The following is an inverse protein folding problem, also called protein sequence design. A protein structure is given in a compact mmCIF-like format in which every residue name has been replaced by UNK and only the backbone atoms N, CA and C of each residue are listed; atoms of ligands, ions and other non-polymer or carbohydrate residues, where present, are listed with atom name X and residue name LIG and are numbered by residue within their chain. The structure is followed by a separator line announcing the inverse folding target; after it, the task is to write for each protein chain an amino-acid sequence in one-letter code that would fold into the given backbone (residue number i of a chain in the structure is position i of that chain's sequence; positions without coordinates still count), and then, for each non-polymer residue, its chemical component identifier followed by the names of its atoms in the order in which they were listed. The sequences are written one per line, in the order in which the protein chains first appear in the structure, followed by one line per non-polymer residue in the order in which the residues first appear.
data_IF_065988494863
#
_entry.id   IF_065988494863
#
_cell.length_a   1.000
_cell.length_b   1.000
_cell.length_c   1.000
_cell.angle_alpha   90.00
_cell.angle_beta   90.00
_cell.angle_gamma   90.00
#
_symmetry.space_group_name_H-M   'P 1'
#
loop_
_entity.id
_entity.type
_entity.pdbx_description
1 polymer ?
#
# COMPACT_ATOMS: atom_id res chain seq x y z
N UNK A 1 16.72 -22.91 -37.24
CA UNK A 1 16.21 -22.72 -35.67
C UNK A 1 16.48 -21.64 -35.15
N UNK A 2 15.71 -20.38 -35.07
CA UNK A 2 16.24 -19.42 -34.24
C UNK A 2 15.41 -19.31 -33.04
N UNK A 3 16.04 -18.57 -31.82
CA UNK A 3 15.88 -18.90 -30.62
C UNK A 3 15.32 -17.19 -30.63
N UNK A 4 14.00 -16.80 -30.88
CA UNK A 4 13.43 -15.42 -29.85
C UNK A 4 13.29 -15.39 -28.81
N UNK A 5 14.55 -14.85 -28.12
CA UNK A 5 14.65 -14.36 -27.14
C UNK A 5 14.47 -12.56 -27.35
N UNK A 6 13.02 -11.95 -27.71
CA UNK A 6 12.33 -10.71 -27.87
C UNK A 6 12.14 -10.29 -26.77
N UNK A 7 12.73 -9.34 -25.75
CA UNK A 7 12.57 -8.10 -25.36
C UNK A 7 11.65 -8.11 -24.15
N UNK A 8 12.19 -8.62 -22.74
CA UNK A 8 11.23 -8.34 -21.93
C UNK A 8 11.42 -7.12 -21.13
N UNK A 9 10.50 -6.49 -21.20
CA UNK A 9 10.08 -4.99 -20.91
C UNK A 9 10.91 -4.72 -19.94
N UNK A 10 11.12 -3.68 -19.67
CA UNK A 10 12.18 -3.39 -18.69
C UNK A 10 11.16 -2.89 -17.15
N UNK A 11 9.98 -3.11 -17.37
CA UNK A 11 9.18 -3.11 -16.02
C UNK A 11 8.72 -4.60 -15.85
N UNK A 12 8.99 -5.52 -16.52
CA UNK A 12 9.07 -7.14 -16.35
C UNK A 12 10.74 -7.73 -15.71
N UNK A 13 10.43 -7.50 -14.52
CA UNK A 13 11.67 -8.06 -14.11
C UNK A 13 11.38 -9.18 -13.26
N UNK A 14 11.99 -10.18 -13.84
CA UNK A 14 11.76 -11.61 -13.95
C UNK A 14 11.81 -12.26 -12.27
N UNK A 15 11.16 -12.68 -11.95
CA UNK A 15 10.53 -13.02 -10.75
C UNK A 15 12.11 -13.78 -9.94
N UNK A 16 12.86 -12.77 -9.64
CA UNK A 16 14.63 -12.64 -8.93
C UNK A 16 14.92 -12.02 -7.86
N UNK A 17 13.94 -11.21 -6.53
CA UNK A 17 14.29 -10.81 -5.86
C UNK A 17 13.15 -10.49 -4.31
N UNK A 18 12.78 -11.62 -4.26
CA UNK A 18 11.88 -11.70 -2.86
C UNK A 18 12.70 -11.42 -1.54
N UNK A 19 12.92 -10.24 -0.72
CA UNK A 19 13.48 -9.52 -0.46
C UNK A 19 12.91 -9.60 1.08
N UNK A 20 13.25 -10.20 1.96
CA UNK A 20 13.06 -10.17 3.10
C UNK A 20 12.66 -8.80 3.68
N UNK A 21 11.65 -8.70 4.66
CA UNK A 21 11.50 -7.31 5.53
C UNK A 21 12.75 -7.29 5.73
N UNK A 22 12.97 -5.54 5.20
CA UNK A 22 14.31 -5.21 5.69
C UNK A 22 14.05 -3.78 6.17
N UNK A 23 14.83 -3.73 7.48
CA UNK A 23 14.42 -2.10 8.25
C UNK A 23 15.98 -1.50 7.88
N UNK A 24 16.94 -1.40 6.98
CA UNK A 24 17.62 -0.73 6.53
C UNK A 24 17.25 0.58 5.43
N UNK A 25 17.93 1.75 6.18
CA UNK A 25 16.76 2.99 5.22
C UNK A 25 17.35 2.97 3.70
N UNK A 26 16.55 2.73 3.17
CA UNK A 26 16.76 3.53 1.37
C UNK A 26 16.11 4.67 1.12
N UNK A 27 15.67 4.69 -0.07
CA UNK A 27 14.96 5.62 -1.12
C UNK A 27 13.69 6.12 -0.91
N UNK A 28 12.67 7.38 -1.39
CA UNK A 28 11.60 7.26 -0.93
C UNK A 28 11.27 6.49 -2.88
N UNK A 29 9.74 5.62 -2.84
CA UNK A 29 9.46 4.89 -4.01
C UNK A 29 8.16 5.27 -4.19
N UNK A 30 7.63 5.45 -5.71
CA UNK A 30 6.22 5.37 -6.01
C UNK A 30 5.24 4.24 -5.86
N UNK A 31 4.28 4.87 -5.46
CA UNK A 31 3.11 3.76 -4.90
C UNK A 31 2.74 2.79 -5.08
N UNK A 32 3.14 3.20 -6.76
CA UNK A 32 2.46 1.94 -7.90
C UNK A 32 1.11 1.97 -8.31
N UNK A 33 0.67 0.68 -9.36
CA UNK A 33 -0.51 0.11 -9.64
C UNK A 33 -2.13 -0.12 -8.80
N UNK A 34 -2.90 0.77 -8.99
CA UNK A 34 -4.29 -0.09 -8.49
C UNK A 34 -3.83 -0.01 -6.84
N UNK A 35 -3.53 1.10 -6.11
CA UNK A 35 -3.28 0.91 -4.70
C UNK A 35 -3.92 2.22 -4.53
N UNK A 36 -4.55 2.38 -3.32
CA UNK A 36 -5.33 3.46 -2.57
C UNK A 36 -4.48 3.82 -1.44
N UNK A 37 -4.09 4.94 -1.16
CA UNK A 37 -3.16 5.86 0.05
C UNK A 37 -3.85 6.73 1.14
N UNK A 38 -3.64 7.03 2.41
CA UNK A 38 -4.26 7.94 3.62
C UNK A 38 -2.56 8.74 3.31
N UNK A 39 -3.09 9.89 3.38
CA UNK A 39 -1.92 11.19 3.79
C UNK A 39 -2.63 11.26 5.42
N UNK A 40 -1.68 11.26 6.44
CA UNK A 40 -1.99 11.46 7.65
C UNK A 40 -1.31 12.28 8.14
N UNK A 41 -1.73 13.76 8.73
CA UNK A 41 -0.23 14.40 9.19
C UNK A 41 -0.27 13.50 10.95
N UNK A 42 0.98 13.55 11.05
CA UNK A 42 1.07 12.59 12.39
C UNK A 42 2.58 13.53 12.49
N UNK A 43 2.70 13.07 13.94
CA UNK A 43 4.44 13.35 14.37
C UNK A 43 4.80 11.98 15.37
N UNK A 44 3.59 10.52 15.13
CA UNK A 44 3.90 9.27 15.80
C UNK A 44 3.21 8.42 14.52
N UNK A 45 4.27 7.20 14.55
CA UNK A 45 3.71 6.15 13.72
C UNK A 45 2.65 5.65 15.04
N UNK A 46 2.85 5.64 15.98
CA UNK A 46 2.51 4.63 17.22
C UNK A 46 0.69 5.10 17.04
N UNK A 47 1.16 6.17 16.73
CA UNK A 47 -0.41 6.77 16.71
C UNK A 47 -1.16 6.04 15.84
N UNK A 48 -0.55 6.39 14.87
CA UNK A 48 -1.27 5.98 13.40
C UNK A 48 -1.93 4.57 13.59
N UNK A 49 -0.93 3.80 14.15
CA UNK A 49 -1.03 2.06 13.83
C UNK A 49 -2.14 1.97 15.06
N UNK A 50 -2.20 2.36 15.89
CA UNK A 50 -3.34 2.67 17.13
C UNK A 50 -4.71 3.26 16.57
N UNK A 51 -4.16 3.96 15.79
CA UNK A 51 -6.33 4.89 15.50
C UNK A 51 -6.86 3.61 14.26
N UNK A 52 -5.25 3.10 13.29
CA UNK A 52 -5.93 2.23 12.51
C UNK A 52 -6.31 0.61 12.82
N UNK A 53 -6.09 0.50 14.03
CA UNK A 53 -6.38 -0.57 14.41
C UNK A 53 -4.80 -1.32 14.29
N UNK A 54 -3.84 -1.22 13.41
CA UNK A 54 -3.22 -1.94 12.86
C UNK A 54 -2.73 -3.35 13.97
N UNK A 55 -2.23 -4.67 13.51
CA UNK A 55 -1.67 -5.47 13.99
C UNK A 55 -0.87 -6.22 13.74
N UNK A 56 0.19 -6.56 14.52
CA UNK A 56 1.63 -7.13 13.96
C UNK A 56 2.64 -6.12 13.51
N UNK A 57 2.73 -4.61 13.15
CA UNK A 57 3.89 -3.93 13.15
C UNK A 57 4.88 -4.15 12.91
N UNK A 58 5.90 -4.90 11.29
CA UNK A 58 7.09 -5.07 11.28
C UNK A 58 7.61 -3.60 10.79
N UNK A 59 9.04 -3.41 11.04
CA UNK A 59 9.54 -2.20 10.21
C UNK A 59 10.19 -2.53 9.63
N UNK A 60 10.30 -1.42 8.38
CA UNK A 60 10.12 -2.06 7.13
C UNK A 60 10.59 -0.72 6.07
N UNK A 61 11.82 -0.98 5.18
CA UNK A 61 12.23 0.09 4.51
C UNK A 61 11.23 0.41 3.13
N UNK A 62 11.18 1.41 2.15
CA UNK A 62 10.43 1.61 1.25
C UNK A 62 10.25 0.26 0.08
N UNK A 63 11.45 -0.24 0.23
CA UNK A 63 11.29 -1.14 -0.96
C UNK A 63 10.74 -2.55 -0.35
N UNK A 64 11.30 -2.78 0.52
CA UNK A 64 10.56 -3.89 1.49
C UNK A 64 9.10 -4.01 1.51
N UNK A 65 8.60 -2.85 2.11
CA UNK A 65 7.18 -2.42 2.78
C UNK A 65 6.05 -2.76 1.31
N UNK A 66 6.89 -1.62 0.14
CA UNK A 66 5.83 -1.98 -0.76
C UNK A 66 5.86 -3.15 -1.34
N UNK A 67 7.40 -3.91 -1.42
CA UNK A 67 6.60 -5.06 -2.07
C UNK A 67 5.91 -6.04 -1.27
N UNK A 68 6.07 -6.27 -0.12
CA UNK A 68 5.15 -6.93 0.54
C UNK A 68 3.60 -6.76 0.55
N UNK A 69 3.15 -5.24 0.44
CA UNK A 69 1.88 -5.26 0.00
C UNK A 69 1.70 -5.80 -1.57
N UNK A 70 2.42 -5.59 -2.19
CA UNK A 70 2.22 -5.55 -3.78
C UNK A 70 2.23 -7.33 -3.80
N UNK A 71 3.02 -7.95 -3.12
CA UNK A 71 2.81 -10.14 -2.97
C UNK A 71 2.24 -9.97 -2.50
N UNK A 72 2.04 -9.77 -1.45
CA UNK A 72 0.87 -11.05 -0.82
C UNK A 72 -0.33 -10.47 -1.21
N UNK A 73 -0.61 -9.68 -1.35
CA UNK A 73 -2.13 -9.05 -2.27
C UNK A 73 -3.29 -8.79 -1.14
N UNK A 74 -3.22 -9.16 -0.20
CA UNK A 74 -4.27 -9.60 0.86
C UNK A 74 -4.66 -8.25 1.00
N UNK A 75 -5.72 -8.04 1.22
CA UNK A 75 -6.51 -6.80 1.48
C UNK A 75 -6.72 -6.69 2.70
N UNK A 76 -5.96 -6.81 3.89
CA UNK A 76 -5.07 -6.44 5.12
C UNK A 76 -4.13 -6.15 5.59
N UNK A 77 -3.30 -6.21 4.70
CA UNK A 77 -1.59 -5.94 4.69
C UNK A 77 -1.46 -3.99 4.19
N UNK A 78 -1.07 -3.68 4.99
CA UNK A 78 -0.76 -1.87 4.56
C UNK A 78 0.83 -1.65 4.79
N UNK A 79 1.34 -0.60 3.81
CA UNK A 79 2.52 0.01 4.06
C UNK A 79 2.30 1.26 4.83
N UNK A 80 3.18 1.59 6.53
CA UNK A 80 3.32 3.28 6.77
C UNK A 80 4.41 3.78 5.89
N UNK A 81 4.58 4.57 5.64
CA UNK A 81 5.92 5.33 5.26
C UNK A 81 6.94 5.69 6.57
N UNK A 82 7.73 6.06 6.27
CA UNK A 82 8.72 6.92 7.17
C UNK A 82 7.94 8.35 6.46
N UNK A 83 8.11 9.22 7.58
CA UNK A 83 7.87 10.34 7.98
C UNK A 83 8.46 11.96 6.39
N UNK A 84 7.76 12.19 5.74
CA UNK A 84 7.74 12.66 4.87
C UNK A 84 6.93 14.54 4.80
N UNK A 85 8.16 15.63 5.01
CA UNK A 85 7.30 16.80 5.32
C UNK A 85 6.00 16.73 6.46
N UNK A 86 6.21 15.85 7.36
CA UNK A 86 5.01 16.38 8.34
C UNK A 86 4.02 15.50 8.08
N UNK A 87 4.35 14.41 7.02
CA UNK A 87 2.97 13.48 6.74
C UNK A 87 3.64 11.99 6.28
N UNK A 88 2.97 11.53 7.38
CA UNK A 88 3.31 9.49 6.88
C UNK A 88 2.31 9.02 5.93
N UNK A 89 2.69 8.49 4.91
CA UNK A 89 1.58 7.49 3.79
C UNK A 89 1.39 6.31 4.67
N UNK A 90 0.00 5.64 4.26
CA UNK A 90 -0.76 4.54 4.63
C UNK A 90 -0.89 4.11 3.35
N UNK A 91 -0.47 3.00 2.59
CA UNK A 91 -0.82 2.85 1.34
C UNK A 91 -1.08 0.68 1.37
N UNK A 92 -1.65 0.31 0.44
CA UNK A 92 -2.46 -0.69 0.70
C UNK A 92 -3.47 -1.07 -0.33
N UNK A 93 -4.34 -2.77 -0.79
CA UNK A 93 -5.26 -2.91 -1.38
C UNK A 93 -6.54 -2.64 -0.31
N UNK A 94 -6.19 -3.16 0.53
CA UNK A 94 -7.33 -2.89 1.88
C UNK A 94 -8.12 -1.64 1.81
N UNK A 95 -7.26 -0.17 1.26
CA UNK A 95 -7.65 0.47 1.83
C UNK A 95 -8.92 1.42 0.66
N UNK A 96 -10.12 1.72 1.20
CA UNK A 96 -11.25 2.22 0.38
C UNK A 96 -11.76 1.37 -0.86
N UNK A 97 -12.09 0.06 -0.05
CA UNK A 97 -12.63 -1.13 -1.01
C UNK A 97 -12.36 -1.64 -2.34
N UNK A 98 -10.78 -1.88 -2.75
CA UNK A 98 -10.81 -3.07 -4.20
C UNK A 98 -11.37 -4.22 -3.89
N UNK A 99 -11.52 -4.49 -2.49
CA UNK A 99 -12.22 -5.85 -1.80
C UNK A 99 -13.11 -5.96 -2.22
N UNK A 100 -13.74 -7.29 -2.35
CA UNK A 100 -14.93 -7.74 -2.67
C UNK A 100 -16.04 -7.98 -1.04
N UNK A 101 -14.94 -7.76 -0.40
CA UNK A 101 -15.21 -8.33 1.03
C UNK A 101 -16.32 -7.40 1.96
N UNK A 102 -17.14 -7.91 2.50
CA UNK A 102 -18.65 -7.20 3.17
C UNK A 102 -17.91 -6.42 4.30
N UNK A 103 -16.87 -7.81 5.11
CA UNK A 103 -17.05 -7.94 6.28
C UNK A 103 -15.31 -6.72 6.58
N UNK A 104 -14.30 -7.24 5.75
CA UNK A 104 -12.90 -6.11 5.84
C UNK A 104 -13.39 -4.57 5.78
N UNK A 105 -14.36 -4.68 4.09
CA UNK A 105 -15.04 -3.35 3.97
C UNK A 105 -15.86 -2.45 5.64
N UNK A 106 -16.48 -3.30 6.17
CA UNK A 106 -16.89 -2.56 7.58
C UNK A 106 -15.70 -2.19 8.13
N UNK A 107 -15.02 -3.09 8.99
CA UNK A 107 -13.69 -3.12 9.89
C UNK A 107 -12.71 -1.91 8.98
N UNK A 108 -12.99 -1.38 7.83
CA UNK A 108 -11.91 -0.34 7.25
C UNK A 108 -12.95 0.93 7.48
N UNK A 109 -13.85 0.76 7.01
CA UNK A 109 -14.82 1.81 6.99
C UNK A 109 -14.97 2.06 9.24
N UNK A 110 -14.97 1.90 10.11
CA UNK A 110 -14.72 2.08 11.36
C UNK A 110 -13.32 2.53 11.60
N UNK A 111 -12.43 1.96 11.05
CA UNK A 111 -10.93 2.52 10.94
C UNK A 111 -11.12 4.04 10.47
N UNK A 112 -11.79 3.87 9.50
CA UNK A 112 -11.56 5.86 8.79
C UNK A 112 -12.16 6.58 9.76
N UNK A 113 -13.76 6.18 10.28
CA UNK A 113 -14.42 7.07 11.57
C UNK A 113 -13.35 6.96 12.18
N UNK A 114 -12.77 6.29 13.44
CA UNK A 114 -12.02 6.94 14.19
C UNK A 114 -10.85 7.80 13.79
N UNK A 115 -9.83 7.59 12.45
CA UNK A 115 -9.58 8.35 12.39
C UNK A 115 -9.55 10.10 11.89
N UNK A 116 -11.02 10.25 11.27
CA UNK A 116 -11.53 11.10 11.29
C UNK A 116 -12.18 11.83 12.70
N UNK A 117 -12.36 11.19 13.49
CA UNK A 117 -12.31 11.60 14.76
C UNK A 117 -11.35 12.09 15.77
N UNK A 118 -9.90 11.38 15.37
CA UNK A 118 -8.86 11.92 15.90
C UNK A 118 -7.44 12.46 15.08
N UNK A 119 -7.96 12.64 14.38
CA UNK A 119 -6.47 13.27 12.85
C UNK A 119 -7.87 13.49 11.93
N UNK A 120 -8.23 14.81 12.18
CA UNK A 120 -9.19 14.84 11.20
C UNK A 120 -9.00 16.07 9.58
N UNK A 121 -7.46 16.22 9.80
CA UNK A 121 -6.48 17.09 8.27
C UNK A 121 -6.08 15.69 7.92
N UNK A 122 -6.61 14.56 7.76
CA UNK A 122 -6.22 13.57 7.08
C UNK A 122 -6.68 14.03 5.46
N UNK A 123 -5.78 12.93 4.50
CA UNK A 123 -6.63 12.62 2.94
C UNK A 123 -6.26 11.50 2.25
N UNK A 124 -7.44 11.22 1.99
CA UNK A 124 -7.36 9.73 1.16
C UNK A 124 -7.50 9.73 -0.25
N UNK A 125 -6.86 8.93 -0.89
CA UNK A 125 -6.92 8.99 -2.53
C UNK A 125 -6.96 7.69 -3.13
N UNK A 126 -8.12 7.34 -3.77
CA UNK A 126 -8.35 5.76 -4.08
C UNK A 126 -8.34 6.17 -5.70
N UNK A 127 -7.02 5.32 -6.50
CA UNK A 127 -7.08 5.51 -7.69
C UNK A 127 -7.99 4.27 -8.43
N UNK A 128 -9.31 4.79 -8.96
CA UNK A 128 -9.39 3.61 -9.78
C UNK A 128 -9.10 3.54 -11.52
N UNK A 129 -8.76 2.84 -12.28
CA UNK A 129 -8.48 2.22 -13.51
C UNK A 129 -9.82 1.46 -14.12
N UNK A 130 -10.23 2.02 -14.99
CA UNK A 130 -11.35 1.44 -15.96
C UNK A 130 -10.11 0.54 -16.72
N UNK A 131 -10.50 -0.52 -17.10
CA UNK A 131 -9.96 -1.21 -18.04
C UNK A 131 -11.48 -1.64 -18.99
N UNK A 132 -11.24 -1.24 -19.85
CA UNK A 132 -12.52 -1.79 -21.71
C UNK A 132 -11.74 -2.65 -21.57
N UNK A 133 -13.08 -3.56 -21.17
CA UNK A 133 -13.27 -4.99 -22.29
C UNK A 133 -14.10 -4.69 -23.17
N UNK A 134 -13.42 -4.60 -24.22
CA UNK A 134 -13.69 -5.00 -25.70
C UNK A 134 -14.11 -6.09 -26.22
N UNK A 135 -14.70 -6.97 -25.66
CA UNK A 135 -15.26 -8.64 -26.70
C UNK A 135 -14.66 -7.90 -28.03
N UNK A 136 -13.78 -8.74 -28.03
CA UNK A 136 -13.66 -9.32 -29.99
C UNK A 136 -13.89 -10.95 -29.91
#
# INVERSE_FOLDING_TARGET
MIRLLNSIPRWFKQKSDYSEISSEPDFPQGFGYKTAWLAIPSKSLDEIIKVLHLSQPVKANWQSGLNHIYNDRKDNHVFVTPLIKGWNFVIGFGIGSFSTDKENNKIFLHSLTSLAQKMPNFIISVRIVYVNITHG
#
